data_IF_617031917936
#
_entry.id   IF_617031917936
#
_cell.length_a   1.000
_cell.length_b   1.000
_cell.length_c   1.000
_cell.angle_alpha   90.00
_cell.angle_beta   90.00
_cell.angle_gamma   90.00
#
_symmetry.space_group_name_H-M   'P 1'
#
loop_
_entity.id
_entity.type
_entity.pdbx_description
1 polymer ?
#
# COMPACT_ATOMS: atom_id res chain seq x y z
N UNK A 1 16.95 -7.26 -9.40
CA UNK A 1 15.82 -7.71 -8.36
C UNK A 1 16.26 -9.66 -8.41
N UNK A 2 15.88 -10.04 -9.23
CA UNK A 2 15.73 -11.91 -8.73
C UNK A 2 17.24 -12.38 -8.07
N UNK A 3 18.35 -11.67 -8.60
CA UNK A 3 19.74 -12.16 -7.85
C UNK A 3 19.64 -11.39 -6.64
N UNK A 4 18.96 -10.51 -5.79
CA UNK A 4 19.10 -9.92 -4.64
C UNK A 4 17.82 -10.62 -3.92
N UNK A 5 16.78 -11.35 -4.37
CA UNK A 5 16.16 -12.15 -3.94
C UNK A 5 16.26 -13.62 -3.73
N UNK A 6 17.21 -14.14 -4.55
CA UNK A 6 17.81 -15.75 -4.28
C UNK A 6 18.67 -15.27 -3.36
N UNK A 7 19.79 -14.43 -3.21
CA UNK A 7 20.88 -14.53 -2.15
C UNK A 7 19.93 -13.97 -0.90
N UNK A 8 18.61 -13.42 -0.98
CA UNK A 8 18.00 -13.83 0.83
C UNK A 8 17.60 -14.88 0.76
N UNK A 9 16.51 -15.40 0.09
CA UNK A 9 15.21 -15.96 0.07
C UNK A 9 15.65 -17.58 -0.19
N UNK A 10 17.02 -18.01 -1.67
CA UNK A 10 17.12 -18.95 -2.05
C UNK A 10 16.56 -18.90 -3.36
N UNK A 11 17.24 -19.96 -3.94
CA UNK A 11 16.84 -20.24 -5.46
C UNK A 11 14.75 -19.65 -6.23
N UNK A 12 14.92 -18.75 -7.03
CA UNK A 12 13.79 -18.81 -7.96
C UNK A 12 13.19 -19.60 -8.16
N UNK A 13 12.22 -20.32 -8.31
CA UNK A 13 11.88 -21.59 -8.82
C UNK A 13 11.59 -21.68 -10.01
N UNK A 14 11.06 -20.68 -10.66
CA UNK A 14 9.94 -20.14 -11.85
C UNK A 14 10.53 -20.13 -12.90
N UNK A 15 11.96 -20.08 -13.09
CA UNK A 15 12.72 -19.95 -14.08
C UNK A 15 12.70 -18.44 -14.96
N UNK A 16 11.59 -18.06 -14.76
CA UNK A 16 11.59 -16.95 -15.58
C UNK A 16 10.75 -16.27 -15.30
N UNK A 17 10.77 -14.52 -14.98
CA UNK A 17 9.65 -13.67 -14.56
C UNK A 17 9.22 -12.37 -15.61
N UNK A 18 8.63 -12.99 -16.36
CA UNK A 18 7.45 -11.87 -16.91
C UNK A 18 6.44 -10.95 -16.59
N UNK A 19 6.23 -9.90 -17.27
CA UNK A 19 5.66 -8.28 -17.03
C UNK A 19 4.91 -8.60 -18.05
N UNK A 20 3.48 -8.34 -17.59
CA UNK A 20 2.09 -7.81 -18.68
C UNK A 20 1.57 -7.10 -18.36
N UNK A 21 1.73 -5.94 -19.28
CA UNK A 21 0.94 -4.79 -18.62
C UNK A 21 -0.41 -4.68 -18.85
N UNK A 22 -0.88 -5.06 -18.24
CA UNK A 22 -2.83 -4.79 -18.13
C UNK A 22 -3.51 -3.67 -19.11
N UNK A 23 -4.80 -3.75 -19.43
CA UNK A 23 -5.80 -2.52 -19.71
C UNK A 23 -5.73 -1.29 -18.50
N UNK A 24 -5.55 -0.22 -18.80
CA UNK A 24 -6.47 0.84 -17.41
C UNK A 24 -7.29 0.55 -16.82
N UNK A 25 -8.34 -0.67 -17.08
CA UNK A 25 -9.05 -1.20 -16.09
C UNK A 25 -9.22 -2.04 -15.45
N UNK A 26 -7.83 -1.97 -15.17
CA UNK A 26 -7.29 -3.33 -14.70
C UNK A 26 -7.14 -2.66 -12.92
N UNK A 27 -7.58 -3.27 -11.55
CA UNK A 27 -8.49 -2.70 -10.35
C UNK A 27 -6.69 -2.88 -9.36
N UNK A 28 -6.50 -2.95 -9.51
CA UNK A 28 -4.96 -3.30 -8.84
C UNK A 28 -3.67 -2.65 -9.02
N UNK A 29 -2.48 -2.71 -8.20
CA UNK A 29 -0.95 -2.43 -8.41
C UNK A 29 -0.98 -3.98 -9.13
N UNK A 30 -0.60 -4.61 -8.71
CA UNK A 30 -0.06 -5.97 -9.62
C UNK A 30 -0.95 -7.65 -9.35
N UNK A 31 -0.35 -8.64 -9.96
CA UNK A 31 -0.98 -9.91 -9.53
C UNK A 31 0.21 -10.72 -9.89
N UNK A 32 0.75 -11.97 -9.39
CA UNK A 32 1.62 -12.65 -8.74
C UNK A 32 0.99 -13.31 -9.72
N UNK A 33 0.82 -13.67 -11.17
CA UNK A 33 0.55 -14.67 -11.33
C UNK A 33 2.06 -15.90 -11.46
N UNK A 34 2.07 -16.86 -11.41
CA UNK A 34 3.42 -17.64 -11.48
C UNK A 34 4.30 -17.11 -12.95
N UNK A 35 5.01 -16.37 -12.92
CA UNK A 35 6.20 -16.67 -14.20
C UNK A 35 5.55 -15.69 -14.90
N UNK A 36 4.56 -14.70 -14.86
CA UNK A 36 3.70 -13.69 -15.49
C UNK A 36 2.76 -12.92 -14.64
N UNK A 37 3.54 -12.13 -13.91
CA UNK A 37 2.68 -11.10 -13.16
C UNK A 37 2.14 -9.81 -13.87
N UNK A 38 1.13 -9.95 -13.88
CA UNK A 38 0.20 -8.64 -14.33
C UNK A 38 0.49 -7.37 -13.39
N UNK A 39 0.84 -6.17 -14.42
CA UNK A 39 0.75 -4.86 -13.85
C UNK A 39 -0.40 -3.83 -14.00
N UNK A 40 -0.72 -3.08 -13.37
CA UNK A 40 -1.39 -1.63 -14.32
C UNK A 40 -0.51 -0.80 -14.94
N UNK A 41 -0.49 -0.17 -16.19
CA UNK A 41 -0.16 0.29 -16.58
C UNK A 41 0.42 1.63 -16.38
N UNK A 42 -0.17 2.05 -15.11
CA UNK A 42 0.54 2.95 -13.92
C UNK A 42 1.86 2.76 -13.29
N UNK A 43 1.89 1.96 -13.17
CA UNK A 43 3.75 1.23 -12.66
C UNK A 43 4.42 1.64 -13.50
N UNK A 44 4.69 2.19 -15.00
CA UNK A 44 5.70 2.31 -16.05
C UNK A 44 5.43 3.70 -16.49
N UNK A 45 6.19 3.85 -15.25
CA UNK A 45 6.17 5.82 -15.39
C UNK A 45 7.90 6.25 -16.37
N UNK A 46 8.90 5.73 -16.51
CA UNK A 46 10.04 5.79 -17.16
C UNK A 46 11.06 6.04 -16.37
N UNK A 47 10.57 6.58 -15.27
CA UNK A 47 11.84 6.77 -14.15
C UNK A 47 12.18 5.96 -13.00
N UNK A 48 11.92 4.74 -13.42
CA UNK A 48 11.71 3.34 -12.01
C UNK A 48 11.29 3.92 -10.71
N UNK A 49 10.18 4.54 -10.60
CA UNK A 49 9.70 4.78 -9.37
C UNK A 49 8.63 3.70 -9.35
N UNK A 50 8.49 3.19 -10.66
CA UNK A 50 7.39 1.91 -10.40
C UNK A 50 7.63 0.66 -9.87
N UNK A 51 9.25 0.71 -9.68
CA UNK A 51 10.03 -0.49 -9.20
C UNK A 51 9.62 -1.01 -7.51
N UNK A 52 9.10 -0.60 -6.88
CA UNK A 52 8.39 -1.41 -5.86
C UNK A 52 7.41 -2.06 -5.87
N UNK A 53 6.22 -2.10 -6.80
CA UNK A 53 5.45 -2.55 -7.05
C UNK A 53 5.64 -4.00 -7.87
N UNK A 54 6.89 -4.03 -9.07
CA UNK A 54 7.41 -5.01 -9.69
C UNK A 54 8.14 -6.03 -8.91
N UNK A 55 8.78 -5.31 -7.55
CA UNK A 55 9.65 -5.91 -5.90
C UNK A 55 8.53 -6.87 -5.68
N UNK A 56 7.40 -6.21 -4.94
CA UNK A 56 6.56 -6.84 -4.31
C UNK A 56 5.79 -8.41 -5.27
N UNK A 57 5.60 -7.85 -6.78
CA UNK A 57 5.11 -9.49 -7.37
C UNK A 57 6.07 -10.69 -7.65
N UNK A 58 7.28 -9.68 -7.57
CA UNK A 58 8.44 -10.48 -7.70
C UNK A 58 9.13 -11.82 -6.65
N UNK A 59 8.45 -11.10 -5.26
CA UNK A 59 8.59 -11.74 -3.77
C UNK A 59 8.05 -12.43 -3.65
N UNK A 60 6.39 -12.38 -4.33
CA UNK A 60 5.43 -13.38 -4.34
C UNK A 60 5.76 -15.04 -4.88
N UNK A 61 7.32 -14.88 -5.83
CA UNK A 61 7.68 -15.91 -5.90
C UNK A 61 7.95 -16.99 -4.82
N UNK A 62 8.46 -16.68 -3.80
CA UNK A 62 9.05 -17.38 -3.00
C UNK A 62 8.05 -17.29 -1.80
N UNK A 63 6.46 -16.32 -1.75
CA UNK A 63 5.62 -16.03 -0.12
C UNK A 63 4.57 -15.91 -1.24
N UNK A 64 3.57 -16.60 -1.33
CA UNK A 64 2.55 -16.76 -1.58
C UNK A 64 2.40 -17.81 -3.21
N UNK A 65 3.17 -17.91 -3.91
CA UNK A 65 3.41 -18.96 -4.93
C UNK A 65 4.18 -20.35 -4.19
N UNK A 66 5.04 -20.08 -4.48
CA UNK A 66 5.91 -21.38 -3.96
C UNK A 66 5.16 -21.54 -2.85
N UNK A 67 5.19 -21.09 -1.45
CA UNK A 67 4.24 -21.59 -0.46
C UNK A 67 2.87 -20.50 -0.16
N UNK A 68 1.66 -21.60 -0.34
CA UNK A 68 0.70 -20.84 -0.04
C UNK A 68 0.04 -20.39 0.75
N UNK A 69 -1.27 -19.83 1.37
CA UNK A 69 -1.78 -20.08 2.31
C UNK A 69 -3.19 -20.41 1.60
N UNK A 70 -4.01 -21.38 3.00
CA UNK A 70 -4.56 -22.48 2.85
C UNK A 70 -5.79 -21.59 2.36
N UNK A 71 -6.76 -20.63 2.89
CA UNK A 71 -7.58 -20.19 2.71
C UNK A 71 -7.21 -18.38 3.16
N UNK A 72 -8.00 -17.76 2.81
CA UNK A 72 -8.35 -15.93 2.71
C UNK A 72 -8.39 -15.56 4.09
N UNK A 73 -8.16 -16.38 5.07
CA UNK A 73 -8.18 -16.49 6.34
C UNK A 73 -6.81 -16.25 6.84
N UNK A 74 -5.81 -16.78 6.00
CA UNK A 74 -4.69 -17.05 6.55
C UNK A 74 -3.75 -15.67 5.32
N UNK A 75 -4.31 -15.06 4.80
CA UNK A 75 -3.61 -14.43 3.68
C UNK A 75 -2.40 -13.68 4.35
N UNK A 76 -2.62 -12.87 5.29
CA UNK A 76 -1.35 -12.81 5.69
C UNK A 76 0.29 -13.26 5.64
N UNK A 77 0.08 -14.43 5.26
CA UNK A 77 1.32 -15.48 5.36
C UNK A 77 1.72 -14.93 3.91
N UNK A 78 0.81 -15.06 2.93
CA UNK A 78 1.02 -14.30 1.38
C UNK A 78 1.64 -13.21 1.23
N UNK A 79 0.79 -11.95 1.68
CA UNK A 79 1.06 -10.79 1.70
C UNK A 79 2.21 -10.26 2.69
N UNK A 80 2.00 -10.59 4.27
CA UNK A 80 2.93 -10.50 5.08
C UNK A 80 4.44 -10.16 4.79
N UNK A 81 4.71 -11.82 4.35
CA UNK A 81 5.64 -12.27 4.01
C UNK A 81 6.22 -11.35 2.62
N UNK A 82 5.16 -11.25 1.79
CA UNK A 82 5.98 -10.84 0.69
C UNK A 82 6.31 -9.11 0.86
N UNK A 83 5.30 -8.31 1.31
CA UNK A 83 6.05 -6.82 1.61
C UNK A 83 7.11 -6.82 2.66
N UNK A 84 7.28 -8.25 3.64
CA UNK A 84 8.66 -8.23 4.34
C UNK A 84 9.71 -8.05 3.39
N UNK A 85 9.94 -9.03 2.67
CA UNK A 85 10.69 -9.65 1.22
C UNK A 85 10.85 -8.76 0.63
N UNK A 86 9.59 -7.29 -0.42
CA UNK A 86 9.41 -6.15 -1.17
C UNK A 86 10.69 -5.25 -0.69
N UNK A 87 10.54 -5.06 0.56
CA UNK A 87 10.84 -4.24 1.14
C UNK A 87 12.67 -4.84 1.61
N UNK A 88 12.80 -6.07 1.98
CA UNK A 88 14.04 -5.99 1.71
C UNK A 88 15.30 -6.05 0.49
N UNK A 89 14.47 -6.04 -0.61
CA UNK A 89 14.98 -6.12 -1.79
C UNK A 89 15.02 -4.59 -2.54
N UNK A 90 14.28 -3.88 -1.63
CA UNK A 90 14.29 -2.29 -2.17
C UNK A 90 15.58 -1.89 -0.96
N UNK A 91 15.02 -2.48 0.07
CA UNK A 91 16.41 -1.89 0.42
C UNK A 91 18.01 -2.28 0.57
N UNK A 92 18.21 -3.04 -0.59
CA UNK A 92 19.08 -3.72 -1.51
C UNK A 92 20.30 -3.12 -2.53
N UNK A 93 18.76 -2.31 -3.13
CA UNK A 93 18.88 -1.79 -4.58
C UNK A 93 18.97 -0.33 -4.16
N UNK A 94 17.75 0.48 -3.41
CA UNK A 94 17.50 1.25 -3.53
C UNK A 94 18.10 2.31 -2.14
N UNK A 95 18.90 1.41 -0.97
CA UNK A 95 19.44 1.80 0.19
C UNK A 95 18.79 1.84 1.76
N UNK A 96 18.96 1.95 2.88
CA UNK A 96 18.02 2.01 3.83
C UNK A 96 17.48 3.27 4.08
N UNK A 97 17.49 4.24 3.41
CA UNK A 97 16.30 5.21 3.81
C UNK A 97 15.45 5.51 2.96
N UNK A 98 15.34 4.97 1.49
CA UNK A 98 14.30 4.49 1.12
C UNK A 98 13.41 3.70 1.63
N UNK A 99 14.02 2.23 1.90
CA UNK A 99 13.04 1.65 2.75
C UNK A 99 12.67 1.92 4.21
N UNK A 100 13.22 2.69 4.70
CA UNK A 100 13.18 3.59 6.31
C UNK A 100 12.10 4.16 5.83
N UNK A 101 11.54 4.81 4.59
CA UNK A 101 10.67 5.99 4.12
C UNK A 101 9.13 4.90 3.61
N UNK A 102 9.64 3.73 3.02
CA UNK A 102 8.68 3.19 2.54
C UNK A 102 7.46 2.20 4.17
N UNK A 103 8.79 1.70 4.90
CA UNK A 103 7.84 1.42 6.02
C UNK A 103 7.17 2.14 6.85
N UNK A 104 7.79 3.51 6.58
CA UNK A 104 7.18 5.22 7.58
C UNK A 104 5.78 5.01 6.44
N UNK A 105 5.57 5.05 5.17
CA UNK A 105 4.35 4.97 4.81
C UNK A 105 3.61 4.05 5.03
N UNK A 106 3.71 2.75 5.17
CA UNK A 106 2.70 1.49 5.51
C UNK A 106 2.48 1.12 6.65
N UNK A 107 3.59 1.87 7.50
CA UNK A 107 2.37 2.23 9.06
C UNK A 107 1.85 3.10 9.39
N UNK A 108 1.70 4.06 8.51
CA UNK A 108 0.64 5.21 8.32
C UNK A 108 -0.94 4.85 8.02
N UNK A 109 -0.38 4.05 6.46
CA UNK A 109 -1.30 3.03 6.33
C UNK A 109 -2.14 2.04 6.91
N UNK A 110 -1.54 1.35 7.62
CA UNK A 110 -1.82 0.77 9.04
C UNK A 110 -2.52 1.42 10.24
N UNK A 111 -1.95 2.22 10.49
CA UNK A 111 -3.08 3.40 11.76
C UNK A 111 -4.08 4.04 10.70
N UNK A 112 -3.86 4.47 9.96
CA UNK A 112 -5.56 4.46 8.79
C UNK A 112 -6.41 3.53 8.84
N UNK A 113 -6.27 1.78 8.25
CA UNK A 113 -6.99 0.90 8.15
C UNK A 113 -7.61 0.68 9.97
N UNK A 114 -6.68 1.25 11.03
CA UNK A 114 -7.20 0.69 12.09
C UNK A 114 -8.70 1.58 12.68
N UNK A 115 -8.44 2.69 11.99
CA UNK A 115 -9.48 4.07 11.91
C UNK A 115 -10.83 3.57 11.40
N UNK A 116 -10.37 2.94 9.99
CA UNK A 116 -11.35 2.85 8.87
C UNK A 116 -12.27 1.33 9.85
N UNK A 117 -11.42 0.40 10.61
CA UNK A 117 -12.23 -0.72 11.46
C UNK A 117 -12.53 -0.55 12.31
N UNK A 118 -12.65 0.66 13.12
CA UNK A 118 -13.00 0.83 14.28
C UNK A 118 -14.38 0.01 14.79
N UNK A 119 -15.25 0.37 13.61
CA UNK A 119 -16.18 -0.47 14.39
C UNK A 119 -16.51 -1.86 13.45
N UNK A 120 -15.13 -2.12 13.51
CA UNK A 120 -15.56 -3.65 13.44
C UNK A 120 -14.10 -4.40 13.31
N UNK A 121 -13.43 -3.86 14.29
CA UNK A 121 -12.18 -4.89 14.42
C UNK A 121 -11.23 -5.95 14.43
N UNK A 122 -12.77 -6.73 14.35
CA UNK A 122 -12.27 -7.92 14.11
C UNK A 122 -11.30 -8.73 12.72
N UNK A 123 -11.95 -7.32 11.53
CA UNK A 123 -10.97 -7.50 10.32
C UNK A 123 -9.47 -7.02 10.55
N UNK A 124 -8.96 -6.54 11.35
CA UNK A 124 -8.02 -6.09 11.66
C UNK A 124 -6.84 -7.03 12.66
N UNK A 125 -7.35 -8.44 12.38
CA UNK A 125 -6.40 -9.42 12.98
C UNK A 125 -5.73 -9.90 11.46
N UNK A 126 -4.69 -10.51 12.00
CA UNK A 126 -4.24 -11.62 10.72
C UNK A 126 -4.75 -12.69 10.70
N UNK A 127 -5.07 -13.51 11.47
CA UNK A 127 -6.11 -14.82 11.25
C UNK A 127 -7.02 -14.32 11.25
N UNK A 128 -8.16 -14.11 10.20
CA UNK A 128 -9.02 -13.54 10.44
C UNK A 128 -10.33 -14.59 10.38
N UNK A 129 -11.63 -14.52 10.88
CA UNK A 129 -12.94 -15.49 10.32
C UNK A 129 -13.85 -15.08 9.34
N UNK A 130 -13.70 -15.11 8.11
CA UNK A 130 -14.23 -14.78 6.53
C UNK A 130 -15.16 -15.54 6.48
N UNK A 131 -15.83 -16.70 6.86
CA UNK A 131 -17.21 -17.44 6.51
C UNK A 131 -18.59 -16.93 6.23
N UNK A 132 -18.67 -17.16 4.87
CA UNK A 132 -19.65 -16.32 4.03
C UNK A 132 -19.76 -14.79 3.95
N UNK A 133 -17.99 -14.29 4.06
CA UNK A 133 -18.00 -13.44 3.36
C UNK A 133 -17.29 -13.21 2.19
N UNK A 134 -17.64 -12.06 1.39
CA UNK A 134 -17.06 -12.34 -0.09
C UNK A 134 -15.27 -11.33 0.68
N UNK A 135 -14.42 -12.17 -0.13
CA UNK A 135 -12.68 -11.91 0.45
C UNK A 135 -12.45 -10.33 0.01
N UNK A 136 -13.35 -9.87 -1.69
CA UNK A 136 -13.08 -8.53 -2.23
C UNK A 136 -13.67 -7.16 -1.22
N UNK A 137 -14.85 -7.80 -0.08
CA UNK A 137 -15.29 -6.61 0.72
C UNK A 137 -14.28 -6.58 1.89
N UNK A 138 -13.64 -7.17 2.05
CA UNK A 138 -13.03 -7.19 3.29
C UNK A 138 -11.09 -6.58 2.85
N UNK A 139 -11.02 -6.65 1.64
CA UNK A 139 -9.35 -6.06 1.23
C UNK A 139 -9.17 -5.27 1.76
N UNK A 140 -8.15 -5.14 2.27
CA UNK A 140 -6.95 -3.84 2.64
C UNK A 140 -5.69 -3.90 2.95
N UNK A 141 -5.03 -3.06 3.60
CA UNK A 141 -3.55 -3.23 3.89
C UNK A 141 -3.30 -3.91 5.50
N UNK A 142 -4.31 -4.49 6.08
CA UNK A 142 -4.26 -4.62 7.57
C UNK A 142 -3.22 -6.44 7.20
N UNK A 143 -3.59 -7.46 6.35
CA UNK A 143 -2.15 -8.64 6.31
C UNK A 143 -1.31 -7.73 5.59
N UNK A 144 -1.16 -6.94 4.92
CA UNK A 144 0.18 -6.55 4.49
C UNK A 144 1.27 -5.96 5.65
N UNK A 145 0.73 -4.37 5.80
CA UNK A 145 1.34 -4.12 6.98
C UNK A 145 1.54 -4.90 8.32
N UNK A 146 0.40 -4.85 8.94
CA UNK A 146 0.48 -5.81 10.53
C UNK A 146 1.13 -7.00 9.92
N UNK A 147 1.20 -7.75 8.82
CA UNK A 147 1.95 -9.00 8.96
C UNK A 147 3.90 -8.63 8.72
N UNK A 148 4.10 -7.54 8.11
CA UNK A 148 5.08 -7.18 8.08
C UNK A 148 5.59 -6.76 9.19
N UNK A 149 4.64 -5.91 9.87
CA UNK A 149 5.47 -5.50 11.33
C UNK A 149 5.68 -6.78 12.36
N UNK A 150 5.10 -7.76 11.71
CA UNK A 150 4.93 -9.18 12.86
C UNK A 150 6.50 -10.00 12.40
N UNK A 151 6.57 -9.96 11.56
CA UNK A 151 7.65 -10.39 11.07
C UNK A 151 9.12 -9.59 11.24
N UNK A 152 8.83 -8.31 11.47
CA UNK A 152 10.15 -7.34 11.27
C UNK A 152 10.09 -7.20 13.33
N UNK A 153 9.07 -7.57 13.64
CA UNK A 153 9.17 -7.97 15.55
C UNK A 153 9.99 -8.95 15.88
N UNK A 154 9.52 -10.29 14.80
CA UNK A 154 10.26 -11.29 15.09
C UNK A 154 12.22 -11.02 14.36
N UNK A 155 12.61 -10.93 13.45
CA UNK A 155 13.99 -9.97 13.30
C UNK A 155 14.06 -9.34 14.26
N UNK A 156 13.83 -8.34 14.76
CA UNK A 156 14.27 -7.39 15.87
C UNK A 156 14.66 -7.98 17.39
N UNK A 157 13.89 -9.02 17.25
CA UNK A 157 13.88 -9.93 18.84
C UNK A 157 14.83 -11.03 18.58
N UNK A 158 15.57 -11.51 17.34
CA UNK A 158 16.23 -12.27 16.74
C UNK A 158 17.84 -12.00 16.64
N UNK A 159 17.43 -10.84 15.90
CA UNK A 159 18.42 -10.23 14.87
C UNK A 159 18.32 -10.60 13.40
N UNK A 160 18.64 -9.76 12.36
CA UNK A 160 18.38 -9.92 10.95
C UNK A 160 19.55 -11.56 10.50
N UNK A 161 20.67 -11.34 10.98
CA UNK A 161 21.35 -12.66 10.35
C UNK A 161 20.27 -13.77 10.72
N UNK A 162 20.08 -14.22 12.16
CA UNK A 162 19.04 -15.22 12.63
C UNK A 162 17.83 -15.49 11.88
N UNK A 163 17.45 -14.23 11.63
CA UNK A 163 16.51 -14.14 10.72
C UNK A 163 15.96 -14.50 9.30
N UNK A 164 17.43 -14.29 8.78
CA UNK A 164 17.17 -14.58 7.51
C UNK A 164 18.14 -15.78 7.20
N UNK A 165 18.23 -16.87 8.20
CA UNK A 165 18.57 -18.21 8.03
C UNK A 165 17.30 -18.77 8.11
N UNK A 166 15.97 -18.26 9.39
CA UNK A 166 15.16 -18.78 9.70
C UNK A 166 14.27 -18.63 8.20
N UNK A 167 14.14 -17.60 7.22
CA UNK A 167 13.55 -17.39 6.44
C UNK A 167 13.97 -18.50 5.15
N UNK A 168 15.11 -18.67 4.90
CA UNK A 168 15.65 -19.79 4.33
C UNK A 168 15.09 -21.01 4.29
N UNK A 169 14.87 -21.44 5.56
CA UNK A 169 15.27 -22.62 5.99
C UNK A 169 13.20 -22.56 6.56
N UNK A 170 12.56 -21.51 6.50
CA UNK A 170 10.99 -21.62 6.16
C UNK A 170 10.83 -22.19 4.37
N UNK A 171 11.00 -21.29 3.84
CA UNK A 171 11.09 -21.48 2.04
C UNK A 171 11.44 -22.86 1.94
N UNK A 172 12.72 -23.26 2.70
CA UNK A 172 12.63 -25.38 1.89
C UNK A 172 12.19 -25.94 2.31
N UNK A 173 11.83 -25.76 3.57
CA UNK A 173 10.67 -26.68 4.19
C UNK A 173 9.24 -26.57 3.43
N UNK A 174 8.70 -25.65 3.36
CA UNK A 174 7.73 -25.23 2.57
C UNK A 174 7.01 -25.09 1.85
N UNK A 175 7.93 -24.80 0.44
CA UNK A 175 7.92 -24.73 -0.31
C UNK A 175 7.01 -25.97 -1.47
N UNK A 176 5.87 -25.47 -2.00
CA UNK A 176 4.95 -26.58 -3.10
C UNK A 176 4.09 -26.70 -2.09
N UNK A 177 4.12 -26.09 -0.80
CA UNK A 177 2.97 -26.67 0.00
C UNK A 177 2.09 -25.62 0.26
N UNK A 178 0.87 -25.47 0.70
CA UNK A 178 -0.30 -24.61 1.25
C UNK A 178 0.14 -24.89 2.78
N UNK A 179 -0.25 -23.68 3.44
CA UNK A 179 0.16 -23.76 4.95
C UNK A 179 -0.56 -22.63 5.45
N UNK A 180 -1.23 -23.07 6.82
CA UNK A 180 -1.90 -22.15 7.86
C UNK A 180 -0.60 -21.65 8.91
N UNK A 181 -1.60 -20.51 9.78
CA UNK A 181 -1.06 -19.43 10.78
C UNK A 181 -0.34 -20.43 11.53
N UNK A 182 -1.29 -21.74 12.12
CA UNK A 182 -0.70 -22.47 13.18
C UNK A 182 0.28 -23.24 12.99
N UNK A 183 0.34 -23.98 11.42
CA UNK A 183 1.77 -24.20 10.72
C UNK A 183 2.77 -23.85 11.27
N UNK A 184 2.47 -22.26 10.50
CA UNK A 184 3.90 -21.09 10.88
C UNK A 184 4.11 -21.22 12.01
N UNK A 185 3.51 -20.97 13.02
CA UNK A 185 3.99 -20.17 14.27
C UNK A 185 4.22 -21.41 15.52
N UNK A 186 3.82 -22.77 15.09
CA UNK A 186 4.51 -24.17 15.55
C UNK A 186 6.03 -23.83 15.18
N UNK A 187 6.21 -24.16 13.62
CA UNK A 187 7.55 -23.82 12.93
C UNK A 187 8.49 -22.82 13.30
N UNK A 188 8.08 -21.74 13.90
CA UNK A 188 8.36 -20.20 14.29
C UNK A 188 9.30 -20.85 16.01
N UNK A 189 8.04 -21.33 16.63
CA UNK A 189 8.41 -22.13 17.93
C UNK A 189 9.60 -23.19 18.12
N UNK A 190 9.75 -24.10 16.67
CA UNK A 190 10.21 -25.05 16.96
C UNK A 190 11.80 -24.69 16.46
N UNK A 191 11.77 -23.48 15.47
CA UNK A 191 13.21 -22.72 15.36
C UNK A 191 14.08 -21.73 15.59
N UNK A 192 13.13 -21.35 16.18
CA UNK A 192 13.61 -19.86 17.24
C UNK A 192 12.84 -20.04 18.82
N UNK A 193 13.72 -21.04 19.50
CA UNK A 193 13.19 -21.48 21.05
C UNK A 193 13.51 -20.60 21.36
N UNK A 194 12.45 -20.10 22.68
CA UNK A 194 11.55 -19.29 23.47
C UNK A 194 11.33 -18.07 22.93
N UNK A 195 10.61 -17.43 21.38
CA UNK A 195 10.39 -16.58 20.89
C UNK A 195 8.81 -16.37 21.64
N UNK A 196 7.46 -17.31 21.81
CA UNK A 196 6.72 -17.03 22.70
C UNK A 196 6.70 -16.56 24.04
N UNK A 197 8.27 -16.63 24.57
CA UNK A 197 8.72 -15.91 26.15
C UNK A 197 8.75 -14.02 25.94
N UNK A 198 8.93 -13.95 24.02
CA UNK A 198 9.58 -12.49 23.88
C UNK A 198 8.62 -11.71 23.25
N UNK A 199 7.66 -12.30 22.31
CA UNK A 199 6.81 -12.04 21.76
C UNK A 199 5.10 -12.89 21.99
N UNK A 200 3.82 -11.95 22.53
CA UNK A 200 2.83 -12.49 21.98
C UNK A 200 2.23 -13.11 20.99
N UNK A 201 2.51 -13.88 20.56
CA UNK A 201 2.28 -14.27 18.88
C UNK A 201 0.38 -14.71 18.98
N UNK A 202 0.55 -14.68 19.79
CA UNK A 202 -1.72 -15.27 19.82
C UNK A 202 -2.00 -13.41 19.68
N UNK A 203 -1.19 -13.12 20.55
CA UNK A 203 -1.94 -11.01 20.16
C UNK A 203 -1.66 -10.87 18.54
N UNK A 204 -0.56 -11.14 17.95
CA UNK A 204 -0.27 -10.61 16.80
C UNK A 204 -1.12 -11.27 15.98
N UNK A 205 -1.53 -12.08 16.25
CA UNK A 205 -2.27 -13.08 14.96
C UNK A 205 -3.86 -13.27 15.31
N UNK A 206 -4.43 -13.10 16.15
CA UNK A 206 -5.90 -13.54 16.89
C UNK A 206 -5.96 -11.88 17.64
N UNK A 207 -5.36 -11.43 17.60
CA UNK A 207 -5.83 -9.80 18.47
C UNK A 207 -6.11 -8.91 17.42
N UNK A 208 -7.10 -7.74 17.86
CA UNK A 208 -7.62 -7.24 17.39
C UNK A 208 -6.67 -5.76 17.16
N UNK A 209 -6.51 -4.68 16.25
CA UNK A 209 -5.67 -3.55 16.77
C UNK A 209 -4.15 -3.89 16.21
N UNK A 210 -3.31 -2.98 16.47
CA UNK A 210 -2.32 -2.86 16.60
C UNK A 210 -1.48 -3.15 17.96
N UNK A 211 -0.72 -4.44 17.80
CA UNK A 211 0.22 -5.05 18.90
C UNK A 211 0.86 -4.03 19.59
N UNK A 212 1.25 -3.68 21.27
CA UNK A 212 2.34 -2.97 21.51
C UNK A 212 3.43 -2.76 21.51
N UNK A 213 3.90 -3.79 21.00
CA UNK A 213 5.76 -4.45 20.43
C UNK A 213 5.79 -3.90 19.09
N UNK A 214 5.13 -3.74 18.13
CA UNK A 214 4.85 -3.40 16.91
C UNK A 214 5.53 -1.72 17.25
N UNK A 215 5.96 -1.26 16.30
CA UNK A 215 7.22 -0.32 16.30
C UNK A 215 6.96 0.83 15.38
N UNK A 216 6.86 1.75 15.40
CA UNK A 216 6.29 2.83 14.11
C UNK A 216 8.17 3.17 13.91
N UNK A 217 8.26 3.09 12.15
CA UNK A 217 9.76 3.29 11.67
C UNK A 217 10.26 4.85 12.11
N UNK A 218 11.45 4.89 12.11
CA UNK A 218 12.03 5.92 11.74
C UNK A 218 12.64 6.40 10.67
N UNK A 219 12.39 7.82 10.12
CA UNK A 219 12.93 8.01 8.92
C UNK A 219 13.47 9.34 9.01
N UNK A 220 14.37 9.85 8.90
CA UNK A 220 14.96 11.40 8.68
C UNK A 220 14.17 11.95 7.21
N UNK A 221 13.97 10.76 6.20
CA UNK A 221 12.89 11.61 5.15
C UNK A 221 11.70 11.77 5.68
N UNK A 222 11.02 10.86 5.94
CA UNK A 222 10.03 11.32 6.43
C UNK A 222 9.24 12.32 7.33
N UNK A 223 10.52 12.31 8.53
CA UNK A 223 9.94 13.17 9.06
C UNK A 223 10.37 14.94 8.59
N UNK A 224 11.21 14.70 7.34
CA UNK A 224 11.28 16.02 6.80
C UNK A 224 10.58 16.43 6.33
N UNK A 225 9.86 15.27 5.76
CA UNK A 225 8.44 16.08 4.75
C UNK A 225 7.69 16.41 5.48
N UNK A 226 6.88 15.64 5.91
CA UNK A 226 5.75 15.89 7.13
C UNK A 226 6.21 17.19 7.66
N UNK A 227 7.22 18.05 8.13
CA UNK A 227 8.05 18.95 8.45
C UNK A 227 7.26 20.13 7.49
N UNK A 228 7.86 19.74 6.28
CA UNK A 228 7.70 20.94 4.99
C UNK A 228 6.11 20.99 4.87
N UNK A 229 5.36 19.83 4.88
CA UNK A 229 4.09 20.11 4.99
C UNK A 229 3.36 20.68 5.84
N UNK A 230 3.56 20.92 7.32
CA UNK A 230 3.05 21.09 8.21
C UNK A 230 3.37 23.05 8.30
N UNK A 231 4.53 23.27 7.18
CA UNK A 231 5.37 24.93 7.26
C UNK A 231 4.45 25.10 6.06
N UNK A 232 4.21 24.31 4.83
CA UNK A 232 2.61 24.99 3.98
C UNK A 232 1.83 25.22 4.54
N UNK A 233 1.13 25.13 5.71
CA UNK A 233 -0.10 25.53 6.05
C UNK A 233 0.46 26.89 6.86
N UNK A 234 1.27 27.67 7.42
CA UNK A 234 1.73 28.59 7.19
C UNK A 234 1.96 29.94 6.12
N UNK A 235 1.96 29.24 4.68
CA UNK A 235 2.06 29.87 4.38
C UNK A 235 3.74 29.55 3.23
N UNK A 236 4.11 28.89 4.11
CA UNK A 236 6.17 28.22 3.10
C UNK A 236 5.79 27.39 2.19
N UNK A 237 6.36 27.86 0.85
CA UNK A 237 6.13 26.96 -0.05
C UNK A 237 7.44 26.09 -0.26
N UNK A 238 7.48 25.04 -0.25
CA UNK A 238 8.67 23.94 -0.16
C UNK A 238 9.23 24.23 -1.63
N UNK A 239 11.19 24.94 -1.20
CA UNK A 239 12.03 25.34 -2.13
C UNK A 239 12.52 24.34 -3.37
N UNK A 240 12.72 24.80 -4.40
CA UNK A 240 13.48 23.89 -5.80
C UNK A 240 14.69 22.67 -5.51
N UNK A 241 15.26 23.55 -4.98
CA UNK A 241 16.48 22.36 -3.83
C UNK A 241 15.94 21.06 -2.45
N UNK A 242 14.84 21.53 -2.28
CA UNK A 242 14.52 20.27 -1.30
C UNK A 242 13.70 19.36 -1.64
N UNK A 243 12.94 19.84 -3.09
CA UNK A 243 12.12 18.67 -3.45
C UNK A 243 12.89 18.33 -4.82
N UNK A 244 14.28 18.60 -5.09
CA UNK A 244 14.91 18.32 -6.50
C UNK A 244 14.95 16.57 -6.64
N UNK A 245 15.29 16.14 -5.59
CA UNK A 245 15.38 14.57 -5.26
C UNK A 245 14.22 13.60 -5.18
N UNK A 246 12.76 14.24 -5.12
CA UNK A 246 11.84 13.77 -4.54
C UNK A 246 11.07 13.07 -5.76
N UNK A 247 10.99 11.46 -5.82
CA UNK A 247 10.22 11.01 -6.42
C UNK A 247 8.90 10.91 -6.17
N UNK A 248 7.46 10.03 -6.48
CA UNK A 248 6.47 9.60 -5.77
C UNK A 248 5.96 9.46 -4.59
N UNK A 249 6.72 8.74 -3.81
CA UNK A 249 6.47 8.70 -2.63
C UNK A 249 6.71 9.93 -1.32
N UNK A 250 7.86 10.73 -2.08
CA UNK A 250 8.48 11.84 -1.35
C UNK A 250 7.20 12.65 -1.83
N UNK A 251 6.47 12.98 -3.03
CA UNK A 251 5.35 13.88 -3.31
C UNK A 251 4.18 13.37 -2.58
N UNK A 252 3.87 11.99 -2.92
CA UNK A 252 2.71 11.35 -2.28
C UNK A 252 2.45 12.20 -0.77
N UNK A 253 3.41 11.28 0.27
CA UNK A 253 3.68 11.41 1.62
C UNK A 253 3.25 12.84 1.78
N UNK A 254 3.99 14.01 1.04
CA UNK A 254 3.93 15.77 1.54
C UNK A 254 2.52 16.01 1.33
N UNK A 255 2.07 15.51 0.32
CA UNK A 255 0.39 16.24 -0.84
C UNK A 255 -0.42 15.50 0.30
N UNK A 256 -0.29 14.22 1.21
CA UNK A 256 -1.31 13.67 1.92
C UNK A 256 -1.04 14.22 3.28
N UNK A 257 0.01 15.07 3.94
CA UNK A 257 0.34 15.77 5.26
C UNK A 257 0.01 16.90 5.21
N UNK A 258 -0.31 17.63 3.96
CA UNK A 258 -0.81 18.84 3.78
C UNK A 258 -2.32 18.88 4.80
N UNK A 259 -2.35 19.82 5.94
CA UNK A 259 -3.63 20.00 6.20
C UNK A 259 -4.29 20.44 5.40
N UNK A 260 -5.93 20.00 5.30
CA UNK A 260 -7.29 20.30 4.34
C UNK A 260 -7.79 21.65 5.11
N UNK A 261 -7.43 22.21 5.95
CA UNK A 261 -7.48 23.93 6.10
C UNK A 261 -6.93 24.83 5.53
N UNK A 262 -6.26 24.48 4.59
CA UNK A 262 -4.96 25.49 3.77
C UNK A 262 -5.94 26.18 2.86
N UNK A 263 -5.36 27.40 2.42
CA UNK A 263 -6.73 28.02 1.40
C UNK A 263 -6.40 27.36 -0.04
N UNK A 264 -7.47 27.20 -0.74
CA UNK A 264 -7.16 27.04 -2.31
C UNK A 264 -6.13 28.12 -3.07
N UNK A 265 -5.93 28.90 -2.90
CA UNK A 265 -5.00 29.77 -3.37
C UNK A 265 -3.75 29.20 -3.08
N UNK A 266 -3.43 28.84 -2.08
CA UNK A 266 -1.85 28.23 -1.38
C UNK A 266 -1.92 26.67 -2.50
N UNK A 267 -2.74 25.62 -2.30
CA UNK A 267 -2.70 24.76 -3.38
C UNK A 267 -2.78 25.01 -5.16
N UNK A 268 -3.45 25.82 -5.26
CA UNK A 268 -3.08 26.35 -6.73
C UNK A 268 -1.80 26.96 -7.54
N UNK A 269 -1.36 27.48 -6.40
CA UNK A 269 0.50 28.23 -6.21
C UNK A 269 1.32 26.95 -6.06
N UNK A 270 1.02 26.08 -5.17
CA UNK A 270 1.73 24.73 -5.49
C UNK A 270 1.99 23.88 -6.69
N UNK A 271 0.60 23.81 -7.84
CA UNK A 271 0.74 23.62 -8.80
C UNK A 271 1.15 24.42 -9.89
N UNK A 272 0.96 25.71 -9.44
CA UNK A 272 1.85 26.38 -10.66
C UNK A 272 2.95 26.34 -10.68
N UNK A 273 3.72 26.17 -9.41
CA UNK A 273 5.13 26.11 -9.57
C UNK A 273 5.59 24.28 -9.93
N UNK A 274 5.24 23.41 -9.94
CA UNK A 274 5.77 22.16 -9.79
C UNK A 274 4.51 21.20 -10.73
N UNK A 275 3.08 21.43 -11.23
CA UNK A 275 2.77 21.18 -12.33
C UNK A 275 2.22 19.92 -11.81
N UNK A 276 1.69 19.37 -10.61
CA UNK A 276 1.46 18.41 -9.71
C UNK A 276 -0.19 17.74 -10.92
N UNK A 277 -0.95 18.69 -11.19
CA UNK A 277 -2.28 18.29 -11.60
C UNK A 277 -2.27 17.65 -13.01
N UNK A 278 -0.47 18.25 -13.53
CA UNK A 278 0.04 17.59 -15.29
C UNK A 278 0.53 16.43 -15.12
N UNK A 279 0.96 15.75 -13.80
CA UNK A 279 1.92 14.77 -13.52
C UNK A 279 1.59 13.76 -14.27
N UNK A 280 2.94 13.13 -15.11
CA UNK A 280 2.46 11.56 -15.66
C UNK A 280 1.99 10.55 -14.57
N UNK A 281 2.66 10.66 -13.36
CA UNK A 281 2.41 9.79 -12.61
C UNK A 281 1.47 10.09 -11.82
N UNK A 282 0.40 9.48 -11.95
CA UNK A 282 -1.02 8.95 -11.03
C UNK A 282 -0.98 8.97 -10.23
N UNK A 283 0.09 8.02 -9.10
CA UNK A 283 -0.14 8.48 -7.91
C UNK A 283 0.40 10.10 -7.57
N UNK A 284 0.85 10.60 -7.95
CA UNK A 284 1.45 12.19 -7.47
C UNK A 284 -0.10 12.78 -7.81
N UNK A 285 -0.73 12.94 -8.93
CA UNK A 285 -1.77 13.49 -9.55
C UNK A 285 -2.93 13.12 -8.48
N UNK A 286 -2.80 11.90 -8.35
CA UNK A 286 -4.31 11.73 -7.71
C UNK A 286 -4.38 12.15 -6.03
N UNK A 287 -2.93 11.99 -5.74
CA UNK A 287 -3.09 12.67 -3.63
C UNK A 287 -2.80 14.41 -3.78
N UNK A 288 -2.61 14.87 -5.60
CA UNK A 288 -2.97 16.40 -5.39
C UNK A 288 -3.84 16.41 -5.87
N UNK A 289 -4.88 15.57 -6.87
CA UNK A 289 -6.79 16.21 -7.09
C UNK A 289 -7.42 16.08 -5.60
N UNK A 290 -6.67 14.82 -5.31
CA UNK A 290 -7.33 14.30 -3.65
C UNK A 290 -7.35 15.92 -2.41
N UNK A 291 -6.11 16.09 -2.84
CA UNK A 291 -5.71 17.35 -1.79
C UNK A 291 -6.83 18.65 -2.38
N UNK A 292 -6.43 19.12 -3.72
CA UNK A 292 -7.48 20.23 -4.12
C UNK A 292 -9.35 20.41 -4.11
N UNK A 293 -9.85 18.87 -4.40
CA UNK A 293 -10.79 18.98 -3.68
C UNK A 293 -10.87 18.81 -2.47
N UNK A 294 -10.41 18.30 -1.31
CA UNK A 294 -10.89 18.46 -0.18
C UNK A 294 -10.47 19.80 0.46
N UNK A 295 -9.79 20.84 -0.27
CA UNK A 295 -9.31 22.50 -0.27
C UNK A 295 -10.57 23.42 -1.03
N UNK A 296 -11.38 22.75 -1.86
CA UNK A 296 -12.22 23.22 -2.57
C UNK A 296 -12.15 23.72 -3.61
N UNK A 297 -10.98 23.34 -4.26
CA UNK A 297 -10.30 23.96 -5.38
C UNK A 297 -11.22 23.70 -6.96
N UNK A 298 -12.36 24.24 -6.80
CA UNK A 298 -12.88 23.44 -7.97
C UNK A 298 -12.61 23.61 -9.75
N UNK A 299 -11.65 24.62 -9.97
CA UNK A 299 -11.04 24.67 -11.04
C UNK A 299 -10.07 23.43 -11.33
N UNK A 300 -10.16 22.15 -10.94
CA UNK A 300 -9.51 21.12 -10.84
C UNK A 300 -10.26 19.87 -11.42
N UNK A 301 -11.08 20.37 -11.23
CA UNK A 301 -12.43 19.05 -11.27
C UNK A 301 -12.45 18.48 -13.00
N UNK A 302 -12.32 19.51 -13.71
CA UNK A 302 -11.93 18.50 -15.21
C UNK A 302 -11.10 17.83 -15.62
N UNK A 303 -9.89 17.94 -14.91
CA UNK A 303 -8.54 17.16 -14.57
C UNK A 303 -9.27 15.64 -13.84
N UNK A 304 -9.74 16.14 -12.76
CA UNK A 304 -10.22 15.38 -11.85
C UNK A 304 -11.29 14.00 -12.51
N UNK A 305 -11.96 14.65 -13.03
CA UNK A 305 -12.98 14.39 -14.45
C UNK A 305 -12.12 13.29 -15.56
N UNK A 306 -11.12 13.89 -16.02
CA UNK A 306 -10.25 13.05 -17.23
C UNK A 306 -9.38 11.96 -15.86
N UNK A 307 -8.99 11.98 -15.04
CA UNK A 307 -8.09 11.10 -14.19
C UNK A 307 -9.28 10.03 -14.18
N UNK A 308 -10.30 10.36 -13.50
CA UNK A 308 -11.11 9.00 -13.43
C UNK A 308 -11.34 8.37 -14.34
N UNK A 309 -11.99 9.06 -15.68
CA UNK A 309 -12.40 8.56 -16.80
C UNK A 309 -11.59 7.88 -17.62
N UNK A 310 -9.93 7.84 -16.92
CA UNK A 310 -8.87 7.34 -18.08
C UNK A 310 -8.17 5.81 -16.88
N UNK A 311 -8.52 5.59 -16.00
CA UNK A 311 -8.07 4.40 -15.16
C UNK A 311 -8.94 4.13 -14.05
N UNK A 312 -8.54 2.46 -13.84
CA UNK A 312 -9.78 1.77 -13.29
C UNK A 312 -9.32 1.38 -11.55
N UNK A 313 -8.10 1.83 -11.55
CA UNK A 313 -7.08 1.38 -10.30
C UNK A 313 -8.20 1.83 -8.93
N UNK A 314 -8.27 1.05 -8.30
CA UNK A 314 -9.08 1.49 -7.15
C UNK A 314 -8.29 2.62 -6.39
N UNK A 315 -6.71 1.53 -6.33
CA UNK A 315 -6.07 2.84 -5.28
C UNK A 315 -6.19 4.42 -5.91
N UNK A 316 -6.69 5.42 -6.59
CA UNK A 316 -6.95 6.16 -7.26
C UNK A 316 -8.31 6.72 -7.39
N UNK A 317 -9.53 5.38 -7.70
CA UNK A 317 -10.71 5.49 -7.53
C UNK A 317 -11.22 6.01 -6.31
N UNK A 318 -10.79 5.43 -4.96
CA UNK A 318 -11.38 5.04 -4.00
C UNK A 318 -10.97 6.61 -3.60
N UNK A 319 -10.00 7.34 -3.20
CA UNK A 319 -9.57 8.70 -2.76
C UNK A 319 -9.92 9.91 -3.26
N UNK A 320 -10.30 9.33 -4.89
CA UNK A 320 -11.02 10.81 -5.38
C UNK A 320 -12.70 10.61 -5.31
N UNK A 321 -13.21 9.69 -5.23
CA UNK A 321 -14.52 9.59 -4.85
C UNK A 321 -14.99 9.58 -3.90
N UNK A 322 -14.35 9.37 -3.10
CA UNK A 322 -14.29 9.19 -1.61
C UNK A 322 -14.11 11.03 -1.44
N UNK A 323 -13.19 11.56 -1.12
CA UNK A 323 -13.15 13.14 -1.31
C UNK A 323 -14.15 13.84 -2.17
N UNK A 324 -14.88 13.82 -3.05
CA UNK A 324 -16.08 14.45 -3.71
C UNK A 324 -17.07 14.05 -2.89
N UNK A 325 -17.36 12.81 -2.54
CA UNK A 325 -18.24 12.40 -1.66
C UNK A 325 -18.74 13.11 -0.47
N UNK A 326 -17.43 13.31 0.20
CA UNK A 326 -17.61 13.70 1.70
C UNK A 326 -17.38 15.15 2.03
N UNK A 327 -17.06 16.08 0.80
CA UNK A 327 -17.17 17.63 0.90
C UNK A 327 -18.09 17.94 1.33
N UNK A 328 -18.17 18.86 2.27
CA UNK A 328 -19.45 19.38 2.59
C UNK A 328 -20.58 20.26 2.42
N UNK A 329 -20.05 20.31 0.63
CA UNK A 329 -20.15 21.71 0.06
C UNK A 329 -21.96 21.72 -0.11
N UNK A 330 -22.60 22.74 -1.16
CA UNK A 330 -24.08 22.28 -1.53
C UNK A 330 -24.33 21.27 -1.91
N UNK A 331 -23.61 19.79 -2.06
CA UNK A 331 -24.25 18.61 -2.67
C UNK A 331 -23.75 18.56 -4.13
N UNK A 332 -23.48 20.04 -4.53
CA UNK A 332 -22.42 19.56 -5.96
C UNK A 332 -21.59 18.59 -6.70
N UNK A 333 -20.46 18.95 -5.44
CA UNK A 333 -19.60 17.52 -5.57
C UNK A 333 -20.37 16.02 -6.08
N UNK A 334 -21.25 16.17 -4.66
CA UNK A 334 -21.55 14.55 -4.83
C UNK A 334 -22.78 14.56 -6.04
N UNK A 335 -22.98 15.56 -6.76
CA UNK A 335 -23.80 15.54 -8.22
C UNK A 335 -22.57 15.10 -9.31
N UNK A 336 -21.68 15.94 -8.92
CA UNK A 336 -20.62 15.74 -10.14
C UNK A 336 -19.84 14.27 -9.93
N UNK A 337 -19.74 13.62 -8.68
CA UNK A 337 -19.52 12.58 -8.76
C UNK A 337 -19.89 11.11 -9.27
N UNK A 338 -21.11 11.75 -8.75
CA UNK A 338 -22.44 10.45 -9.75
C UNK A 338 -22.67 10.64 -10.85
N UNK A 339 -22.25 11.80 -11.41
CA UNK A 339 -22.28 12.12 -13.33
C UNK A 339 -21.08 11.56 -13.52
N UNK A 340 -20.14 11.92 -13.48
CA UNK A 340 -18.63 11.05 -13.63
C UNK A 340 -18.63 9.92 -13.50
N UNK A 341 -19.22 9.04 -12.99
CA UNK A 341 -19.31 7.52 -12.14
C UNK A 341 -20.54 6.84 -13.36
N UNK A 342 -21.44 7.85 -13.69
CA UNK A 342 -22.24 6.80 -14.93
C UNK A 342 -21.65 6.87 -16.05
N UNK A 343 -21.25 8.22 -16.31
CA UNK A 343 -19.94 7.74 -17.53
C UNK A 343 -19.33 7.18 -17.78
N UNK A 344 -18.20 7.10 -16.73
CA UNK A 344 -17.11 5.87 -16.80
C UNK A 344 -16.97 4.54 -16.26
N UNK A 345 -18.30 4.11 -15.58
CA UNK A 345 -18.54 3.20 -14.61
C UNK A 345 -18.25 2.04 -15.98
N UNK A 346 -18.55 2.10 -17.00
CA UNK A 346 -18.53 0.91 -18.05
C UNK A 346 -17.27 0.73 -18.38
N UNK A 347 -15.86 1.27 -18.50
CA UNK A 347 -14.82 1.19 -18.24
C UNK A 347 -14.34 0.57 -16.94
N UNK A 348 -14.95 0.50 -15.80
CA UNK A 348 -14.29 0.09 -14.69
C UNK A 348 -14.04 -1.22 -14.43
N UNK A 349 -13.67 -2.01 -13.97
CA UNK A 349 -13.68 -3.35 -13.74
C UNK A 349 -15.07 -3.85 -12.58
N UNK A 350 -15.52 -4.61 -12.27
CA UNK A 350 -16.71 -4.98 -11.76
C UNK A 350 -16.33 -4.34 -10.24
N UNK A 351 -15.35 -5.09 -9.61
CA UNK A 351 -14.75 -5.03 -8.16
C UNK A 351 -14.72 -3.27 -8.10
N UNK A 352 -13.81 -2.61 -8.71
CA UNK A 352 -13.83 -0.79 -8.77
C UNK A 352 -15.23 -0.63 -8.83
N UNK A 353 -16.04 -1.38 -9.58
CA UNK A 353 -17.51 -0.30 -10.03
C UNK A 353 -18.57 -0.63 -8.25
N UNK A 354 -18.19 -1.80 -7.94
CA UNK A 354 -18.55 -1.73 -6.41
C UNK A 354 -18.17 -0.93 -5.38
N UNK A 355 -16.62 -0.78 -5.59
CA UNK A 355 -16.12 -0.07 -4.59
C UNK A 355 -16.96 1.81 -4.31
N UNK A 356 -16.61 1.95 -5.49
CA UNK A 356 -17.50 3.16 -6.04
C UNK A 356 -18.68 3.66 -5.49
N UNK A 357 -19.80 2.02 -5.99
CA UNK A 357 -21.39 2.64 -5.47
C UNK A 357 -21.46 2.38 -3.82
N UNK A 358 -20.59 1.78 -3.19
CA UNK A 358 -20.04 1.75 -2.03
C UNK A 358 -19.89 2.58 -1.13
N UNK A 359 -18.95 3.70 -1.91
CA UNK A 359 -18.62 4.94 -1.49
C UNK A 359 -20.16 6.05 -1.91
N UNK A 360 -20.28 6.46 -2.83
CA UNK A 360 -21.44 7.44 -3.12
C UNK A 360 -22.44 6.86 -2.67
N UNK A 361 -22.96 5.72 -2.09
CA UNK A 361 -24.40 5.40 -1.03
C UNK A 361 -24.22 5.40 0.01
N UNK A 362 -22.75 5.69 0.62
CA UNK A 362 -22.78 5.93 2.47
C UNK A 362 -23.13 7.06 2.29
N UNK A 363 -23.25 8.11 1.70
CA UNK A 363 -23.31 9.34 1.84
C UNK A 363 -24.68 10.13 1.39
N UNK A 364 -25.62 9.18 1.49
CA UNK A 364 -27.02 9.38 1.26
C UNK A 364 -27.98 9.85 2.04
#
# INVERSE_FOLDING_TARGET
MIKVGEKLFGKYEWERFDLLVLPPSFPYGGMENPRVAFLTPAVVKGDGSGGQVVAHELAHGWTGNLITNKTNEHVWLNEGFTTYAERRIVEAIQGVDKAALNIGIGWRSLVEEMERFKDNMEFTKLKTNQDGIDPDHVYSPIPYEKGFQFLWCIERQIGRPAFDKFLKKYIATFKFQSIDTDMFLNFLKEHVHGIEIKIDLKLWTEGTGIPPDAKEPVSNIYTKIVSLANEFKLGRMPREDEVADWQEQEWELYLENIPKSVEASQVSALDAQYKLAESTNYDVKVAFLKLAILCGCRDYYTETEKTLKANGRILYLRPLYAALARHSGNGEEKLFALRVFSEARHGYHPIAQRVVESILSKHV
#
